data_IF_964428632373
#
_entry.id   IF_964428632373
#
_cell.length_a   1.000
_cell.length_b   1.000
_cell.length_c   1.000
_cell.angle_alpha   90.00
_cell.angle_beta   90.00
_cell.angle_gamma   90.00
#
_symmetry.space_group_name_H-M   'P 1'
#
loop_
_entity.id
_entity.type
_entity.pdbx_description
1 polymer ?
#
# COMPACT_ATOMS: atom_id res chain seq x y z
N UNK A 1 4.44 34.41 44.98
CA UNK A 1 3.68 34.53 43.72
C UNK A 1 4.89 33.95 42.78
N UNK A 2 4.71 32.77 42.80
CA UNK A 2 5.45 31.34 41.81
C UNK A 2 4.71 30.50 42.24
N UNK A 3 4.02 29.89 42.61
CA UNK A 3 3.07 28.54 42.27
C UNK A 3 2.01 29.04 41.35
N UNK A 4 1.43 30.04 41.67
CA UNK A 4 0.73 30.30 39.91
C UNK A 4 1.41 30.21 38.36
N UNK A 5 2.57 30.46 38.46
CA UNK A 5 3.24 30.36 37.35
C UNK A 5 3.32 28.61 37.28
N UNK A 6 4.10 28.28 38.09
CA UNK A 6 4.60 27.02 37.63
C UNK A 6 2.99 25.88 37.30
N UNK A 7 1.81 26.08 37.90
CA UNK A 7 0.44 25.35 37.27
C UNK A 7 0.64 25.63 35.87
N UNK A 8 0.51 26.95 35.12
CA UNK A 8 0.33 27.42 34.25
C UNK A 8 1.25 26.72 33.17
N UNK A 9 2.33 26.87 33.75
CA UNK A 9 3.85 26.45 32.88
C UNK A 9 2.93 25.00 33.01
N UNK A 10 2.70 24.10 33.73
CA UNK A 10 2.66 22.44 33.26
C UNK A 10 1.24 22.04 32.57
N UNK A 11 0.93 23.00 32.66
CA UNK A 11 -0.66 23.32 32.17
C UNK A 11 0.03 23.33 30.30
N UNK A 12 0.71 23.96 29.83
CA UNK A 12 1.27 24.19 28.72
C UNK A 12 2.26 23.25 28.38
N UNK A 13 2.73 22.20 28.53
CA UNK A 13 3.41 21.62 28.83
C UNK A 13 2.80 20.06 28.10
N UNK A 14 1.65 19.86 28.88
CA UNK A 14 0.53 18.47 28.57
C UNK A 14 -0.36 18.63 27.52
N UNK A 15 0.07 19.92 26.98
CA UNK A 15 -0.78 20.16 25.66
C UNK A 15 -0.21 19.74 24.59
N UNK A 16 0.88 20.19 24.78
CA UNK A 16 1.87 20.13 23.36
C UNK A 16 2.80 18.67 23.46
N UNK A 17 2.01 17.67 24.63
CA UNK A 17 2.30 16.31 24.38
C UNK A 17 1.30 15.20 24.11
N UNK A 18 -0.13 15.72 23.75
CA UNK A 18 -1.01 15.44 23.29
C UNK A 18 -0.73 14.93 21.21
N UNK A 19 0.34 14.91 20.72
CA UNK A 19 0.14 14.48 19.70
C UNK A 19 0.52 12.92 19.62
N UNK A 20 -1.36 11.98 19.31
CA UNK A 20 -1.66 10.71 19.15
C UNK A 20 -0.13 10.23 18.23
N UNK A 21 0.19 9.31 18.00
CA UNK A 21 1.46 9.18 17.46
C UNK A 21 0.94 8.11 16.12
N UNK A 22 1.19 9.20 15.07
CA UNK A 22 0.74 8.70 13.73
C UNK A 22 1.59 7.56 12.87
N UNK A 23 1.06 6.32 12.57
CA UNK A 23 1.82 5.69 11.42
C UNK A 23 1.35 6.18 9.94
N UNK A 24 2.10 5.72 9.02
CA UNK A 24 1.83 5.97 7.21
C UNK A 24 2.21 5.07 7.08
N UNK A 25 1.75 4.77 5.47
CA UNK A 25 1.71 3.38 4.70
C UNK A 25 2.16 4.12 2.86
N UNK A 26 2.91 3.59 2.16
CA UNK A 26 3.15 3.90 0.98
C UNK A 26 2.96 2.38 0.14
N UNK A 27 2.74 2.23 -1.01
CA UNK A 27 2.63 0.55 -1.47
C UNK A 27 2.38 1.16 -2.79
N UNK A 28 3.50 0.68 -3.44
CA UNK A 28 3.97 0.92 -4.84
C UNK A 28 4.01 -0.86 -5.65
N UNK A 29 3.55 -0.40 -7.08
CA UNK A 29 3.83 -1.75 -7.77
C UNK A 29 4.59 -1.41 -9.20
N UNK A 30 5.56 -2.18 -9.59
CA UNK A 30 6.67 -2.01 -10.33
C UNK A 30 6.35 -3.01 -11.65
N UNK A 31 6.18 -2.40 -13.12
CA UNK A 31 6.27 -3.10 -13.99
C UNK A 31 7.53 -3.43 -14.42
N UNK A 32 8.09 -4.51 -13.91
CA UNK A 32 9.44 -5.23 -14.67
C UNK A 32 9.00 -5.74 -15.73
N UNK A 33 8.37 -5.88 -16.43
CA UNK A 33 7.66 -6.45 -17.89
C UNK A 33 8.42 -5.76 -19.07
N UNK A 34 8.13 -6.46 -20.13
CA UNK A 34 8.84 -6.16 -21.34
C UNK A 34 8.55 -5.14 -22.13
N UNK A 35 6.34 -5.25 -21.44
CA UNK A 35 4.81 -4.59 -21.94
C UNK A 35 4.87 -3.84 -21.49
N UNK A 36 3.70 -2.88 -21.59
CA UNK A 36 3.05 -1.69 -20.75
C UNK A 36 1.89 -2.81 -20.40
N UNK A 37 1.30 -2.55 -19.06
CA UNK A 37 0.37 -3.46 -18.60
C UNK A 37 -0.73 -1.91 -18.34
N UNK A 38 -2.15 -3.42 -17.93
CA UNK A 38 -2.97 -2.53 -17.13
C UNK A 38 -3.82 -3.18 -16.44
N UNK A 39 -3.70 -3.05 -15.40
CA UNK A 39 -3.82 -4.04 -13.83
C UNK A 39 -5.43 -3.16 -13.47
N UNK A 40 -6.42 -3.88 -13.62
CA UNK A 40 -7.46 -3.88 -12.61
C UNK A 40 -7.68 -4.72 -11.54
N UNK A 41 -7.91 -4.09 -10.41
CA UNK A 41 -8.22 -4.39 -9.18
C UNK A 41 -9.69 -4.45 -9.30
N UNK A 42 -10.48 -5.46 -9.27
CA UNK A 42 -12.19 -5.70 -9.30
C UNK A 42 -12.70 -5.98 -7.71
N UNK A 43 -13.83 -5.36 -7.50
CA UNK A 43 -13.99 -5.18 -6.25
C UNK A 43 -15.67 -5.31 -6.43
N UNK A 44 -16.32 -5.90 -5.49
CA UNK A 44 -17.86 -6.31 -5.43
C UNK A 44 -18.72 -4.81 -5.61
N UNK A 45 -17.83 -3.92 -5.28
CA UNK A 45 -18.74 -2.66 -5.18
C UNK A 45 -17.61 -2.18 -6.33
N UNK A 46 -18.25 -1.27 -7.39
CA UNK A 46 -17.47 -1.13 -8.91
C UNK A 46 -16.60 0.40 -8.42
N UNK A 47 -17.57 1.13 -7.30
CA UNK A 47 -16.87 2.27 -6.94
C UNK A 47 -15.32 2.41 -6.01
N UNK A 48 -15.15 0.64 -5.64
CA UNK A 48 -14.06 0.95 -5.02
C UNK A 48 -12.72 0.23 -6.07
N UNK A 49 -13.29 -0.37 -7.03
CA UNK A 49 -12.44 -0.73 -8.06
C UNK A 49 -11.37 0.31 -8.84
N UNK A 50 -9.89 -0.43 -8.86
CA UNK A 50 -9.28 0.37 -9.15
C UNK A 50 -8.53 0.07 -10.58
N UNK A 51 -8.04 1.15 -12.05
CA UNK A 51 -7.02 0.53 -12.79
C UNK A 51 -6.37 1.24 -12.38
N UNK A 52 -4.87 0.53 -13.01
CA UNK A 52 -3.68 1.12 -13.05
C UNK A 52 -3.17 1.20 -14.65
N UNK A 53 -2.72 2.17 -14.53
CA UNK A 53 -1.94 1.62 -16.59
C UNK A 53 -0.79 2.16 -15.85
N UNK A 54 0.26 1.22 -16.69
CA UNK A 54 2.36 1.23 -16.28
C UNK A 54 2.56 0.98 -17.88
N UNK A 55 3.43 1.63 -17.41
CA UNK A 55 4.72 1.42 -18.89
C UNK A 55 5.55 0.77 -18.58
N UNK A 56 5.80 -0.33 -19.50
CA UNK A 56 7.46 -1.35 -18.92
C UNK A 56 8.69 -0.15 -18.33
N UNK A 57 8.64 -0.33 -16.99
CA UNK A 57 9.89 0.09 -16.28
C UNK A 57 9.44 0.91 -15.16
N UNK A 58 8.10 1.06 -15.49
CA UNK A 58 7.36 2.20 -14.41
C UNK A 58 7.18 1.64 -13.20
N UNK A 59 6.72 2.79 -12.10
CA UNK A 59 6.38 2.19 -10.66
C UNK A 59 5.35 3.32 -10.48
N UNK A 60 4.30 2.86 -9.94
CA UNK A 60 2.67 3.54 -9.76
C UNK A 60 2.95 3.06 -8.13
N UNK A 61 2.49 4.57 -7.22
CA UNK A 61 1.42 4.44 -6.30
C UNK A 61 0.35 3.20 -6.21
N UNK A 62 -0.16 2.54 -5.55
CA UNK A 62 -0.67 1.35 -5.21
C UNK A 62 -1.59 1.89 -4.39
N UNK A 63 -1.06 2.46 -2.88
CA UNK A 63 -1.76 2.57 -1.46
C UNK A 63 -1.31 3.26 -0.90
N UNK A 64 -1.78 4.54 -0.56
CA UNK A 64 -1.41 5.48 0.87
C UNK A 64 -2.17 5.15 1.95
N UNK A 65 -1.44 5.63 3.20
CA UNK A 65 -2.64 5.43 4.23
C UNK A 65 -1.92 5.86 5.70
N UNK A 66 -2.87 6.39 6.67
CA UNK A 66 -2.06 6.57 7.72
C UNK A 66 -2.89 5.80 8.75
N UNK A 67 -2.69 5.88 10.11
CA UNK A 67 -3.66 5.22 11.13
C UNK A 67 -3.22 5.78 12.52
N UNK A 68 -4.10 6.40 13.09
CA UNK A 68 -3.71 7.23 14.32
C UNK A 68 -3.83 6.09 15.96
N UNK A 69 -2.40 6.50 16.12
CA UNK A 69 -2.16 5.20 17.39
C UNK A 69 -2.17 3.47 16.85
N UNK A 70 -1.90 2.79 15.68
CA UNK A 70 -1.41 2.22 14.85
C UNK A 70 -0.29 2.01 14.69
N UNK A 71 0.48 0.69 14.86
CA UNK A 71 1.60 0.12 15.25
C UNK A 71 2.48 -0.71 13.75
N UNK A 72 1.34 -0.44 12.91
CA UNK A 72 1.51 -1.60 12.00
C UNK A 72 0.15 -1.13 11.05
N UNK A 73 0.73 -1.07 9.64
CA UNK A 73 -0.22 -0.64 8.64
C UNK A 73 0.58 -1.57 7.17
N UNK A 74 -0.40 -2.34 7.03
CA UNK A 74 0.04 -2.41 5.18
C UNK A 74 -1.11 -2.50 4.17
N UNK A 75 -0.89 -2.78 2.78
CA UNK A 75 -1.84 -2.32 1.57
C UNK A 75 -3.00 -3.04 2.01
N UNK A 76 -4.16 -2.78 1.91
CA UNK A 76 -5.74 -3.62 1.98
C UNK A 76 -5.40 -4.19 0.29
N UNK A 77 -5.62 -5.38 0.23
CA UNK A 77 -6.14 -6.27 -0.79
C UNK A 77 -7.51 -6.73 -0.82
N UNK A 78 -8.40 -6.94 0.48
CA UNK A 78 -9.29 -7.55 1.11
C UNK A 78 -10.24 -6.83 0.51
N UNK A 79 -10.14 -6.02 -0.19
CA UNK A 79 -11.16 -5.43 -1.00
C UNK A 79 -11.69 -5.87 -2.40
N UNK A 80 -10.56 -6.04 -2.88
CA UNK A 80 -10.82 -6.98 -4.11
C UNK A 80 -10.90 -8.46 -4.13
N UNK A 81 -11.63 -8.88 -4.76
CA UNK A 81 -12.06 -10.09 -5.54
C UNK A 81 -11.23 -10.90 -6.30
N UNK A 82 -10.73 -10.02 -7.35
CA UNK A 82 -9.74 -10.73 -8.36
C UNK A 82 -8.79 -9.47 -8.53
N UNK A 83 -7.02 -9.25 -9.42
CA UNK A 83 -6.59 -8.78 -9.85
C UNK A 83 -6.12 -8.83 -10.99
N UNK A 84 -6.72 -8.40 -12.51
CA UNK A 84 -6.10 -8.87 -13.80
C UNK A 84 -5.41 -7.88 -14.38
N UNK A 85 -4.54 -8.21 -14.80
CA UNK A 85 -3.51 -7.87 -15.69
C UNK A 85 -3.74 -8.04 -17.11
N UNK A 86 -3.68 -7.19 -18.01
CA UNK A 86 -3.45 -7.26 -19.43
C UNK A 86 -2.62 -6.54 -20.23
N UNK A 87 -2.38 -6.68 -21.44
CA UNK A 87 -1.66 -5.95 -22.41
C UNK A 87 -2.26 -4.47 -22.76
N UNK A 88 -1.68 -3.75 -23.87
CA UNK A 88 -2.16 -2.20 -24.33
C UNK A 88 -2.97 -2.89 -25.44
N UNK A 89 -3.26 -4.69 -25.92
CA UNK A 89 -4.56 -4.63 -26.73
C UNK A 89 -5.55 -5.55 -25.82
N UNK A 90 -5.35 -5.39 -24.78
CA UNK A 90 -6.79 -6.07 -23.93
C UNK A 90 -7.03 -7.02 -23.48
N UNK A 91 -5.68 -8.14 -24.18
CA UNK A 91 -5.41 -9.65 -23.76
C UNK A 91 -4.97 -9.76 -22.10
N UNK A 92 -5.78 -10.35 -21.75
CA UNK A 92 -5.83 -11.10 -20.48
C UNK A 92 -4.62 -11.88 -20.36
N UNK A 93 -3.38 -11.09 -19.61
CA UNK A 93 -1.53 -12.05 -19.40
C UNK A 93 -2.26 -12.92 -18.02
N UNK A 94 -2.92 -12.29 -16.98
CA UNK A 94 -2.95 -12.68 -15.74
C UNK A 94 -3.76 -12.60 -14.53
N UNK A 95 -4.53 -13.33 -14.04
CA UNK A 95 -5.50 -12.91 -13.16
C UNK A 95 -5.34 -13.85 -11.68
N UNK A 96 -4.74 -12.79 -10.58
CA UNK A 96 -4.68 -13.43 -9.24
C UNK A 96 -6.06 -13.04 -8.45
N UNK A 97 -5.99 -14.24 -7.41
CA UNK A 97 -7.16 -14.46 -6.27
C UNK A 97 -6.56 -14.88 -5.87
N UNK A 98 -6.70 -14.50 -4.54
CA UNK A 98 -6.37 -14.82 -2.99
C UNK A 98 -5.71 -16.43 -2.77
N UNK A 99 -6.82 -17.26 -3.06
CA UNK A 99 -6.58 -18.77 -3.08
C UNK A 99 -5.43 -19.12 -3.98
N UNK A 100 -4.94 -18.30 -5.02
CA UNK A 100 -4.08 -18.95 -5.83
C UNK A 100 -2.45 -19.01 -5.62
N UNK A 101 -2.10 -20.36 -5.73
CA UNK A 101 -0.13 -20.68 -5.44
C UNK A 101 0.36 -20.22 -6.14
N UNK A 102 1.56 -19.83 -5.21
CA UNK A 102 2.89 -19.00 -6.12
C UNK A 102 2.60 -17.85 -5.96
N UNK A 103 3.63 -17.21 -6.73
CA UNK A 103 3.94 -15.53 -6.62
C UNK A 103 2.35 -14.83 -6.84
N UNK A 104 2.03 -14.17 -5.81
CA UNK A 104 0.54 -13.14 -5.61
C UNK A 104 0.38 -12.27 -4.81
N UNK A 105 0.03 -11.31 -5.57
CA UNK A 105 -0.04 -9.87 -5.05
C UNK A 105 -1.05 -9.89 -3.69
N UNK A 106 -1.77 -10.49 -3.56
CA UNK A 106 -2.35 -11.01 -1.86
C UNK A 106 -1.46 -11.39 -0.71
N UNK A 107 -0.48 -12.12 -1.60
CA UNK A 107 0.40 -12.39 -0.16
C UNK A 107 1.61 -11.33 0.03
N UNK A 108 0.95 -10.95 0.89
CA UNK A 108 1.94 -9.35 1.20
C UNK A 108 2.92 -9.83 2.02
N UNK A 109 3.18 -10.95 2.80
CA UNK A 109 4.73 -11.32 3.59
C UNK A 109 5.35 -12.25 2.90
N UNK A 110 4.99 -12.74 1.70
CA UNK A 110 5.72 -13.97 1.02
C UNK A 110 6.34 -13.01 -0.47
N UNK A 111 5.90 -12.45 -1.15
CA UNK A 111 5.89 -12.14 -2.45
C UNK A 111 5.99 -10.21 -2.63
N UNK A 112 6.00 -9.13 -1.00
CA UNK A 112 6.23 -7.60 -1.31
C UNK A 112 7.63 -7.68 -0.69
N UNK A 113 8.11 -6.71 -1.35
CA UNK A 113 9.49 -5.89 -0.62
C UNK A 113 8.52 -5.26 0.18
N UNK A 114 9.41 -5.44 1.51
CA UNK A 114 9.14 -4.60 2.66
C UNK A 114 10.26 -3.59 3.27
N UNK A 115 9.87 -2.43 3.44
CA UNK A 115 11.14 -1.51 4.03
C UNK A 115 10.21 -0.78 5.13
N UNK A 116 10.93 -0.50 6.28
CA UNK A 116 10.73 0.06 7.31
C UNK A 116 11.82 1.36 7.60
N UNK A 117 11.80 2.31 7.35
CA UNK A 117 12.37 3.63 6.94
C UNK A 117 12.16 4.40 8.54
N UNK A 118 11.19 3.83 9.23
CA UNK A 118 11.07 4.27 10.88
C UNK A 118 10.00 3.30 10.92
N UNK A 119 10.34 2.87 12.66
CA UNK A 119 8.98 2.45 13.62
C UNK A 119 8.03 2.70 12.91
N UNK A 120 7.06 3.72 12.31
CA UNK A 120 5.95 4.25 11.80
C UNK A 120 5.66 4.57 10.75
N UNK A 121 6.74 4.34 9.58
CA UNK A 121 6.76 4.17 8.31
C UNK A 121 6.92 3.08 8.06
N UNK A 122 5.93 2.43 6.80
CA UNK A 122 5.90 1.23 6.48
C UNK A 122 5.71 1.27 4.32
N UNK A 123 7.01 1.02 4.20
CA UNK A 123 6.96 0.82 2.84
C UNK A 123 6.85 -0.49 2.03
N UNK A 124 5.82 -0.78 0.99
CA UNK A 124 5.78 -2.04 0.45
C UNK A 124 6.00 -1.56 -1.27
N UNK A 125 6.46 -2.68 -1.90
CA UNK A 125 6.97 -3.17 -3.41
C UNK A 125 6.73 -4.18 -3.60
N UNK A 126 5.31 -3.83 -4.95
CA UNK A 126 5.16 -5.31 -5.43
C UNK A 126 5.84 -5.06 -6.76
N UNK A 127 6.49 -6.21 -7.33
CA UNK A 127 7.49 -6.05 -8.51
C UNK A 127 6.54 -7.23 -9.62
N UNK A 128 6.37 -7.18 -10.63
CA UNK A 128 5.61 -7.67 -11.53
C UNK A 128 6.62 -8.20 -12.81
N UNK A 129 6.86 -9.22 -12.85
CA UNK A 129 8.01 -9.24 -14.19
C UNK A 129 7.84 -10.52 -15.16
N UNK A 130 7.97 -10.47 -16.06
CA UNK A 130 7.71 -11.20 -17.13
C UNK A 130 7.59 -13.03 -16.94
N UNK A 131 7.99 -13.49 -15.84
CA UNK A 131 7.39 -14.56 -15.64
C UNK A 131 6.17 -15.36 -14.94
N UNK A 132 5.61 -13.65 -14.57
CA UNK A 132 4.39 -13.82 -13.52
C UNK A 132 3.13 -13.54 -14.32
N UNK A 133 3.27 -12.80 -15.46
CA UNK A 133 2.40 -13.30 -16.45
C UNK A 133 2.06 -13.93 -17.76
N UNK A 134 3.20 -14.88 -17.45
CA UNK A 134 3.03 -16.02 -18.63
C UNK A 134 2.18 -16.90 -18.36
#
# INVERSE_FOLDING_TARGET
>A
MGQKNLTVSILIILILSSCDPVSTLEANISNLTTENLTIEFISPDESSSKIIQMASGEMELFQEGFDIGGTYLEPSLIDYDSVVIKNQAGQILKVYKESDAGKNIYTINSYWIVDEPSRRFFKYYYEIENQDIK
#
